data_IF_769433090224
#
_entry.id   IF_769433090224
#
_cell.length_a   1.000
_cell.length_b   1.000
_cell.length_c   1.000
_cell.angle_alpha   90.00
_cell.angle_beta   90.00
_cell.angle_gamma   90.00
#
_symmetry.space_group_name_H-M   'P 1'
#
loop_
_entity.id
_entity.type
_entity.pdbx_description
1 polymer ?
#
# COMPACT_ATOMS: atom_id res chain seq x y z
N UNK A 1 67.97 -34.64 -16.15
CA UNK A 1 67.62 -36.00 -15.65
C UNK A 1 66.35 -36.71 -15.67
N UNK A 2 66.60 -37.61 -16.88
CA UNK A 2 66.56 -38.76 -16.41
C UNK A 2 65.55 -39.82 -16.15
N UNK A 3 64.43 -40.30 -16.58
CA UNK A 3 64.15 -41.38 -17.72
C UNK A 3 62.79 -42.52 -17.29
N UNK A 4 62.11 -42.30 -18.16
CA UNK A 4 62.05 -43.73 -18.84
C UNK A 4 61.09 -44.92 -17.63
N UNK A 5 60.20 -45.58 -18.23
CA UNK A 5 59.81 -46.54 -19.19
C UNK A 5 57.86 -46.92 -18.85
N UNK A 6 57.22 -47.30 -19.85
CA UNK A 6 56.86 -47.83 -20.99
C UNK A 6 56.42 -49.33 -20.25
N UNK A 7 55.48 -49.80 -21.21
CA UNK A 7 54.73 -51.29 -20.93
C UNK A 7 53.74 -51.98 -20.63
N UNK A 8 52.58 -52.49 -20.75
CA UNK A 8 52.41 -52.51 -22.37
C UNK A 8 50.95 -53.15 -22.31
N UNK A 9 50.23 -52.95 -23.46
CA UNK A 9 50.02 -54.17 -24.57
C UNK A 9 48.77 -54.82 -23.88
N UNK A 10 47.56 -55.03 -24.82
CA UNK A 10 46.74 -56.39 -25.33
C UNK A 10 45.51 -56.72 -23.68
N UNK A 11 44.36 -57.01 -24.44
CA UNK A 11 43.76 -57.95 -25.67
C UNK A 11 42.34 -57.17 -25.69
N UNK A 12 41.54 -56.99 -26.59
CA UNK A 12 40.26 -57.31 -27.40
C UNK A 12 39.14 -58.00 -26.18
N UNK A 13 38.26 -57.75 -26.82
CA UNK A 13 36.98 -58.02 -26.23
C UNK A 13 35.37 -57.16 -26.65
N UNK A 14 35.25 -57.48 -28.34
CA UNK A 14 34.21 -56.70 -28.88
C UNK A 14 33.36 -57.92 -28.35
N UNK A 15 31.98 -57.75 -27.42
CA UNK A 15 30.76 -58.28 -27.78
C UNK A 15 30.08 -57.00 -27.78
N UNK A 16 29.78 -57.18 -28.67
CA UNK A 16 27.89 -56.56 -29.73
C UNK A 16 26.94 -56.95 -29.11
N UNK A 17 26.09 -56.53 -28.18
CA UNK A 17 24.73 -56.53 -27.84
C UNK A 17 24.37 -56.39 -29.06
N UNK A 18 23.57 -57.03 -29.84
CA UNK A 18 22.31 -56.61 -31.22
C UNK A 18 20.88 -56.67 -30.39
N UNK A 19 20.63 -55.36 -29.45
CA UNK A 19 19.24 -55.25 -29.35
C UNK A 19 18.03 -55.11 -30.34
N UNK A 20 17.62 -56.51 -30.29
CA UNK A 20 16.55 -56.28 -30.95
C UNK A 20 15.13 -55.11 -31.04
N UNK A 21 14.81 -54.92 -32.20
CA UNK A 21 13.51 -53.87 -32.53
C UNK A 21 11.95 -53.85 -30.88
N UNK A 22 12.18 -55.31 -30.34
CA UNK A 22 11.09 -55.18 -29.44
C UNK A 22 11.62 -54.90 -28.23
N UNK A 23 12.70 -54.19 -27.78
CA UNK A 23 13.04 -53.52 -26.92
C UNK A 23 13.06 -52.06 -26.44
N UNK A 24 13.06 -51.50 -27.60
CA UNK A 24 12.76 -50.31 -27.45
C UNK A 24 11.21 -49.60 -27.26
N UNK A 25 10.68 -50.00 -27.25
CA UNK A 25 8.84 -49.59 -27.18
C UNK A 25 8.42 -49.88 -25.80
N UNK A 26 9.35 -50.51 -24.76
CA UNK A 26 8.99 -50.67 -23.52
C UNK A 26 9.87 -49.56 -22.68
N UNK A 27 10.71 -49.07 -23.29
CA UNK A 27 11.46 -47.76 -22.03
C UNK A 27 10.83 -46.27 -22.44
N UNK A 28 9.78 -46.18 -23.68
CA UNK A 28 9.28 -45.17 -23.33
C UNK A 28 8.32 -45.22 -22.79
N UNK A 29 7.59 -46.11 -21.99
CA UNK A 29 6.31 -45.96 -21.63
C UNK A 29 6.66 -45.21 -19.75
N UNK A 30 7.52 -45.43 -19.55
CA UNK A 30 8.02 -45.07 -17.67
C UNK A 30 8.26 -43.59 -17.92
N UNK A 31 9.17 -42.83 -18.76
CA UNK A 31 9.59 -41.85 -18.86
C UNK A 31 8.28 -40.51 -18.85
N UNK A 32 6.93 -41.06 -19.38
CA UNK A 32 5.59 -40.19 -19.19
C UNK A 32 5.09 -40.10 -17.98
N UNK A 33 5.58 -41.16 -17.22
CA UNK A 33 4.64 -40.86 -15.92
C UNK A 33 5.61 -40.16 -14.73
N UNK A 34 6.76 -39.54 -15.13
CA UNK A 34 7.67 -38.55 -13.73
C UNK A 34 7.37 -37.26 -14.02
N UNK A 35 6.38 -36.64 -15.22
CA UNK A 35 5.86 -35.12 -15.34
C UNK A 35 4.91 -34.90 -15.02
N UNK A 36 4.18 -35.52 -14.24
CA UNK A 36 2.74 -35.36 -13.46
C UNK A 36 2.69 -35.15 -12.22
N UNK A 37 4.05 -34.92 -11.58
CA UNK A 37 4.49 -35.49 -10.03
C UNK A 37 4.51 -33.77 -9.44
N UNK A 38 4.38 -32.63 -10.41
CA UNK A 38 4.48 -31.82 -9.94
C UNK A 38 3.09 -30.50 -9.81
N UNK A 39 2.63 -30.74 -9.03
CA UNK A 39 0.80 -30.05 -8.49
C UNK A 39 2.17 -28.86 -8.10
N UNK A 40 1.45 -27.88 -8.09
CA UNK A 40 1.72 -26.65 -6.98
C UNK A 40 1.74 -27.05 -5.84
N UNK A 41 3.17 -26.79 -5.11
CA UNK A 41 3.20 -26.71 -3.79
C UNK A 41 1.97 -25.90 -3.24
N UNK A 42 0.95 -26.14 -2.22
CA UNK A 42 -0.20 -25.16 -1.77
C UNK A 42 0.47 -23.95 -1.28
N UNK A 43 -0.35 -23.56 -1.98
CA UNK A 43 0.18 -22.14 -1.74
C UNK A 43 -1.57 -21.10 -3.12
N UNK A 44 -2.88 -20.74 -2.41
CA UNK A 44 -3.61 -19.92 -3.04
C UNK A 44 -3.08 -19.30 -4.15
N UNK A 45 -3.84 -18.88 -5.06
CA UNK A 45 -3.69 -17.19 -6.37
C UNK A 45 -2.88 -16.47 -5.55
N UNK A 46 -1.57 -16.01 -6.80
CA UNK A 46 -1.22 -14.85 -6.20
C UNK A 46 -1.70 -13.61 -6.36
N UNK A 47 -1.66 -12.99 -5.54
CA UNK A 47 -2.14 -11.02 -5.52
C UNK A 47 -1.24 -9.97 -5.41
N UNK A 48 -0.90 -9.01 -6.10
CA UNK A 48 0.06 -8.42 -6.58
C UNK A 48 -0.54 -6.85 -5.44
N UNK A 49 -0.41 -6.42 -4.71
CA UNK A 49 -1.15 -5.76 -3.78
C UNK A 49 0.23 -4.20 -3.72
N UNK A 50 -0.49 -3.40 -4.86
CA UNK A 50 0.44 -2.01 -4.33
C UNK A 50 -0.12 -1.20 -3.41
N UNK A 51 1.11 -0.63 -2.46
CA UNK A 51 0.96 -0.64 -1.26
C UNK A 51 1.58 0.78 -1.14
N UNK A 52 2.81 1.36 -1.62
CA UNK A 52 3.00 2.63 -1.21
C UNK A 52 4.85 2.77 -0.41
N UNK A 53 5.13 3.61 -0.11
CA UNK A 53 6.63 3.69 0.19
C UNK A 53 6.74 2.89 1.53
N UNK A 54 8.29 2.17 1.68
CA UNK A 54 8.48 1.35 3.07
C UNK A 54 8.60 2.92 3.99
N UNK A 55 8.02 1.95 5.20
CA UNK A 55 8.17 2.70 6.37
C UNK A 55 6.77 3.81 6.14
N UNK A 56 5.90 3.49 5.54
CA UNK A 56 5.11 4.58 5.39
C UNK A 56 3.40 3.03 5.96
N UNK A 57 2.31 4.07 5.96
CA UNK A 57 1.32 3.23 7.00
C UNK A 57 0.59 1.67 5.78
N UNK A 58 0.61 2.28 4.69
CA UNK A 58 0.21 1.19 3.33
C UNK A 58 1.19 0.24 3.15
N UNK A 59 2.34 0.32 3.05
CA UNK A 59 3.31 -0.54 3.42
C UNK A 59 3.50 -1.78 4.68
N UNK A 60 3.20 -0.76 5.65
CA UNK A 60 2.93 -2.09 7.04
C UNK A 60 1.56 -2.96 6.83
N UNK A 61 0.57 -1.87 6.72
CA UNK A 61 -0.64 -2.56 6.22
C UNK A 61 -0.63 -3.86 5.84
N UNK A 62 -0.46 -3.38 4.63
CA UNK A 62 -0.13 -4.79 3.27
C UNK A 62 1.00 -5.91 3.55
N UNK A 63 2.16 -5.82 4.38
CA UNK A 63 2.47 -6.49 5.34
C UNK A 63 1.86 -7.52 6.16
N UNK A 64 0.95 -6.89 6.85
CA UNK A 64 0.12 -7.45 7.80
C UNK A 64 -1.39 -8.54 7.07
N UNK A 65 -1.84 -7.80 6.14
CA UNK A 65 -2.45 -8.30 5.28
C UNK A 65 -1.75 -9.79 5.13
N UNK A 66 -0.49 -9.52 4.04
CA UNK A 66 0.36 -10.82 3.47
C UNK A 66 0.59 -11.75 4.26
N UNK A 67 1.13 -11.43 6.15
CA UNK A 67 1.12 -12.50 6.79
C UNK A 67 -0.18 -13.15 7.29
N UNK A 68 -1.09 -12.41 7.12
CA UNK A 68 -2.46 -13.17 7.24
C UNK A 68 -2.58 -13.89 6.43
N UNK A 69 -2.70 -13.55 5.13
CA UNK A 69 -2.90 -14.54 3.75
C UNK A 69 -2.41 -15.37 3.72
N UNK A 70 -0.75 -15.58 4.22
CA UNK A 70 -0.06 -16.94 4.35
C UNK A 70 -0.54 -18.09 5.45
N UNK A 71 -1.00 -17.13 6.07
CA UNK A 71 -1.44 -18.02 7.59
C UNK A 71 -2.50 -18.82 7.37
N UNK A 72 -3.58 -18.20 6.51
CA UNK A 72 -5.16 -18.97 5.70
C UNK A 72 -4.87 -19.93 4.71
N UNK A 73 -3.39 -19.79 3.86
CA UNK A 73 -3.27 -20.45 2.55
C UNK A 73 -4.03 -20.37 1.46
N UNK A 74 -5.58 -19.16 1.83
CA UNK A 74 -6.69 -19.32 0.54
C UNK A 74 -6.10 -18.20 -0.90
N UNK A 75 -4.84 -17.16 -0.20
CA UNK A 75 -4.13 -16.22 -0.77
C UNK A 75 -3.27 -15.91 -0.78
N UNK A 76 -2.06 -15.99 -1.27
CA UNK A 76 -0.59 -15.27 -1.17
C UNK A 76 -0.63 -13.74 -1.83
N UNK A 77 -0.26 -12.96 -0.70
CA UNK A 77 0.12 -11.05 -1.07
C UNK A 77 1.10 -11.10 -1.57
N UNK A 78 1.23 -10.82 -2.49
CA UNK A 78 3.02 -10.20 -2.79
C UNK A 78 2.86 -8.19 -2.85
N UNK A 79 3.53 -7.83 -1.59
CA UNK A 79 3.45 -6.52 -2.00
C UNK A 79 4.30 -5.30 -2.74
N UNK A 80 3.91 -4.61 -3.67
CA UNK A 80 4.78 -3.69 -4.34
C UNK A 80 4.59 -2.51 -3.86
N UNK A 81 6.28 -2.42 -3.64
CA UNK A 81 6.72 -0.71 -3.13
C UNK A 81 6.31 0.25 -4.16
N UNK A 82 5.51 1.21 -4.03
CA UNK A 82 4.93 2.37 -4.92
C UNK A 82 5.46 3.81 -3.83
N UNK A 83 4.95 5.08 -5.05
CA UNK A 83 4.75 6.46 -4.11
C UNK A 83 3.65 6.51 -3.31
N UNK A 84 2.60 5.88 -3.67
CA UNK A 84 1.51 5.90 -3.12
C UNK A 84 0.15 5.98 -3.81
N UNK A 85 -1.45 6.69 -3.44
CA UNK A 85 -2.09 6.45 -4.10
C UNK A 85 -2.16 6.55 -5.58
N UNK A 86 -1.70 7.72 -5.99
CA UNK A 86 -1.82 8.05 -7.95
C UNK A 86 -1.45 6.52 -8.39
N UNK A 87 -0.18 6.71 -8.24
CA UNK A 87 0.75 5.53 -8.59
C UNK A 87 -0.07 4.32 -8.83
N UNK A 88 -0.66 4.07 -7.27
CA UNK A 88 -1.20 2.59 -7.10
C UNK A 88 -2.38 2.27 -7.91
N UNK A 89 -3.21 3.73 -7.85
CA UNK A 89 -4.03 3.63 -9.17
C UNK A 89 -3.46 3.17 -10.54
N UNK A 90 -3.29 4.05 -11.33
CA UNK A 90 -2.39 3.85 -12.34
C UNK A 90 -1.98 2.36 -12.51
N UNK A 91 -0.96 1.74 -11.87
CA UNK A 91 -0.62 0.15 -11.81
C UNK A 91 -1.82 -0.66 -12.08
N UNK A 92 -2.69 -0.25 -11.10
CA UNK A 92 -4.26 -1.04 -11.28
C UNK A 92 -4.53 -0.91 -12.52
N UNK A 93 -5.15 0.09 -12.70
CA UNK A 93 -5.75 0.31 -14.57
C UNK A 93 -4.68 -0.39 -15.28
N UNK A 94 -3.65 -0.21 -15.33
CA UNK A 94 -3.26 -0.81 -16.60
C UNK A 94 -2.37 -2.27 -16.44
N UNK A 95 -3.41 -2.97 -15.11
CA UNK A 95 -3.11 -4.21 -14.68
C UNK A 95 -1.58 -4.97 -14.84
N UNK A 96 -1.06 -4.37 -14.14
CA UNK A 96 0.52 -4.31 -13.30
C UNK A 96 0.32 -4.74 -11.86
N UNK A 97 -0.97 -4.69 -11.48
CA UNK A 97 -1.34 -4.92 -10.19
C UNK A 97 -2.85 -5.31 -9.89
N UNK A 98 -2.73 -6.57 -9.01
CA UNK A 98 -3.95 -7.02 -9.03
C UNK A 98 -5.25 -6.17 -7.73
N UNK A 99 -4.44 -5.43 -6.79
CA UNK A 99 -5.15 -4.77 -5.79
C UNK A 99 -4.31 -3.80 -5.45
N UNK A 100 -5.03 -2.63 -5.25
CA UNK A 100 -4.20 -1.46 -4.34
C UNK A 100 -4.73 -0.61 -3.15
N UNK A 101 -3.59 -0.01 -2.56
CA UNK A 101 -4.95 0.84 -1.12
C UNK A 101 -4.23 2.23 -1.66
N UNK A 102 -5.48 3.13 -1.95
CA UNK A 102 -5.48 4.17 -2.03
C UNK A 102 -6.44 5.02 -1.57
N UNK A 103 -5.84 6.55 -1.17
CA UNK A 103 -6.77 7.57 -0.38
C UNK A 103 -8.32 7.51 -1.10
N UNK A 104 -9.76 7.89 -1.03
CA UNK A 104 -10.95 7.44 -1.57
C UNK A 104 -10.87 8.82 -2.45
N UNK A 105 -10.08 10.48 -2.35
CA UNK A 105 -9.92 11.36 -2.66
C UNK A 105 -9.16 11.17 -4.14
N UNK A 106 -8.38 10.22 -4.05
CA UNK A 106 -7.62 9.86 -5.03
C UNK A 106 -8.25 8.64 -6.39
N UNK A 107 -9.16 8.37 -6.06
CA UNK A 107 -9.77 7.63 -7.12
C UNK A 107 -10.57 8.55 -8.18
N UNK A 108 -10.76 9.95 -8.14
CA UNK A 108 -11.69 10.22 -9.03
C UNK A 108 -12.39 10.06 -9.93
N UNK A 109 -11.69 9.95 -11.85
CA UNK A 109 -12.60 9.41 -12.38
C UNK A 109 -12.12 8.30 -13.07
N UNK A 110 -11.32 7.35 -11.71
CA UNK A 110 -11.31 6.07 -11.79
C UNK A 110 -12.09 4.93 -10.97
N UNK A 111 -13.20 5.60 -10.34
CA UNK A 111 -14.43 4.77 -10.47
C UNK A 111 -14.95 3.73 -10.82
N UNK A 112 -15.20 3.84 -11.98
CA UNK A 112 -16.05 2.95 -13.35
C UNK A 112 -14.73 1.77 -13.33
N UNK A 113 -13.04 2.06 -12.93
CA UNK A 113 -12.73 1.03 -13.71
C UNK A 113 -12.09 0.06 -12.39
N UNK A 114 -12.70 0.28 -11.15
CA UNK A 114 -11.60 -0.72 -9.97
C UNK A 114 -13.24 -0.58 -8.68
N UNK A 115 -13.13 -1.92 -8.45
CA UNK A 115 -14.05 -2.16 -7.18
C UNK A 115 -13.43 -2.58 -5.97
N UNK A 116 -13.80 -1.93 -5.39
CA UNK A 116 -13.75 -1.96 -3.89
C UNK A 116 -13.79 -3.07 -2.62
N UNK A 117 -12.63 -3.45 -1.87
CA UNK A 117 -12.74 -4.72 -1.36
C UNK A 117 -13.30 -4.26 0.47
N UNK A 118 -12.85 -3.10 0.64
CA UNK A 118 -13.17 -2.40 1.40
C UNK A 118 -12.86 -0.87 1.94
N UNK A 119 -13.11 0.05 3.07
CA UNK A 119 -12.89 1.08 3.74
C UNK A 119 -12.06 0.23 4.76
N UNK A 120 -10.48 0.64 5.18
CA UNK A 120 -9.56 -0.09 5.59
C UNK A 120 -9.37 0.31 6.95
N UNK A 121 -8.77 2.03 7.01
CA UNK A 121 -8.65 3.01 7.74
C UNK A 121 -8.75 4.37 7.33
N UNK A 122 -8.41 5.22 7.60
CA UNK A 122 -8.25 6.39 7.63
C UNK A 122 -7.15 7.50 8.03
N UNK A 123 -6.40 8.05 6.96
CA UNK A 123 -5.44 8.51 6.84
C UNK A 123 -5.93 10.45 7.40
N UNK A 124 -4.97 10.92 8.40
CA UNK A 124 -4.96 11.84 8.96
C UNK A 124 -3.88 12.79 8.06
N UNK A 125 -4.38 13.61 7.46
CA UNK A 125 -3.33 14.97 6.96
C UNK A 125 -2.79 15.41 8.18
N UNK A 126 -1.47 15.70 8.22
CA UNK A 126 -0.45 16.33 9.29
C UNK A 126 0.23 17.46 8.70
N UNK A 127 0.23 18.93 9.09
CA UNK A 127 1.16 19.69 8.59
C UNK A 127 2.04 19.93 9.52
N UNK A 128 3.06 19.87 8.92
CA UNK A 128 4.32 19.78 10.71
C UNK A 128 5.27 20.61 9.94
N UNK A 129 5.72 21.06 11.32
CA UNK A 129 6.37 22.49 11.08
C UNK A 129 7.59 22.18 12.09
N UNK A 130 8.89 22.94 11.93
CA UNK A 130 9.56 23.12 13.08
C UNK A 130 8.80 23.46 14.47
N UNK A 131 9.13 22.97 15.65
CA UNK A 131 8.49 23.84 17.24
C UNK A 131 9.12 24.86 17.01
N UNK A 132 9.89 25.62 16.48
CA UNK A 132 10.25 27.06 16.39
C UNK A 132 9.82 27.89 15.54
N UNK A 133 9.15 27.42 14.32
CA UNK A 133 8.44 27.56 13.33
C UNK A 133 7.56 28.96 13.72
N UNK A 134 7.24 30.16 13.34
CA UNK A 134 6.19 31.24 13.42
C UNK A 134 4.72 30.37 12.70
N UNK A 135 4.65 29.56 11.70
CA UNK A 135 3.75 29.74 11.02
C UNK A 135 2.62 28.62 12.26
N UNK A 136 1.33 29.00 12.12
CA UNK A 136 0.43 28.96 12.56
C UNK A 136 -0.83 28.10 11.68
N UNK A 137 -0.59 28.51 10.51
CA UNK A 137 -2.06 28.19 9.74
C UNK A 137 -1.56 27.64 8.32
N UNK A 138 -2.48 26.93 7.37
CA UNK A 138 -1.88 26.64 6.31
C UNK A 138 -1.69 28.05 4.87
N UNK A 139 -2.73 29.24 5.58
CA UNK A 139 -2.26 30.49 4.74
C UNK A 139 -1.20 31.42 4.82
N UNK A 140 -0.28 30.97 6.09
CA UNK A 140 1.07 31.20 6.77
C UNK A 140 1.93 30.88 5.98
N UNK A 141 1.63 29.41 4.84
CA UNK A 141 2.87 28.87 3.57
C UNK A 141 3.08 29.77 2.78
N UNK A 142 2.53 30.71 2.97
CA UNK A 142 2.56 31.81 1.43
C UNK A 142 4.19 32.06 1.21
N UNK A 143 5.00 31.73 0.23
CA UNK A 143 6.38 32.23 0.16
C UNK A 143 7.36 30.84 0.73
N UNK A 144 6.94 30.10 1.43
CA UNK A 144 7.94 29.09 2.15
C UNK A 144 7.77 27.69 1.16
N UNK A 145 8.80 27.42 1.42
CA UNK A 145 9.15 25.72 1.10
C UNK A 145 8.46 24.84 1.80
N UNK A 146 7.62 24.17 0.86
CA UNK A 146 6.48 22.59 1.50
C UNK A 146 6.98 21.88 0.70
N UNK A 147 6.90 20.63 1.24
CA UNK A 147 6.89 19.41 0.72
C UNK A 147 5.69 18.71 0.95
N UNK A 148 5.07 18.00 -0.11
CA UNK A 148 3.51 17.31 -0.29
C UNK A 148 3.81 16.07 -0.22
N UNK A 149 4.62 15.36 -0.04
CA UNK A 149 5.02 14.09 -0.16
C UNK A 149 5.35 13.68 -1.66
N UNK A 150 5.94 12.22 -1.76
CA UNK A 150 6.13 12.01 -2.42
C UNK A 150 5.31 12.08 -3.93
N UNK A 151 6.23 12.49 -5.56
CA UNK A 151 5.34 12.61 -6.29
C UNK A 151 4.52 11.35 -7.06
N UNK A 152 3.51 11.63 -7.21
CA UNK A 152 2.39 10.50 -7.42
C UNK A 152 1.51 9.86 -6.19
N UNK A 153 1.97 10.75 -5.32
CA UNK A 153 1.68 9.81 -3.56
C UNK A 153 -0.27 10.81 -3.74
N UNK A 154 -0.94 9.82 -2.67
CA UNK A 154 -2.16 10.80 -2.59
C UNK A 154 -2.05 11.59 -1.53
N UNK A 155 -0.71 12.13 -0.52
CA UNK A 155 -0.81 12.86 0.33
C UNK A 155 -0.39 14.17 -0.79
N UNK A 156 0.36 14.10 -1.72
CA UNK A 156 0.36 15.42 -3.17
C UNK A 156 -0.82 15.74 -3.50
N UNK A 157 -1.60 14.90 -4.25
CA UNK A 157 -2.75 15.64 -4.62
C UNK A 157 -3.74 16.05 -3.50
N UNK A 158 -4.10 15.45 -2.24
CA UNK A 158 -4.69 16.25 -0.87
C UNK A 158 -3.77 17.47 -0.98
N UNK A 159 -2.80 17.47 -0.76
CA UNK A 159 -2.01 18.91 -0.26
C UNK A 159 -1.98 20.23 -1.15
N UNK A 160 -1.85 19.39 -2.24
CA UNK A 160 -2.32 20.79 -3.47
C UNK A 160 -3.68 20.84 -3.39
N UNK A 161 -4.48 20.29 -2.86
CA UNK A 161 -5.96 20.34 -2.76
C UNK A 161 -6.41 21.39 -1.58
N UNK A 162 -5.70 20.96 -0.21
CA UNK A 162 -5.17 21.94 0.75
C UNK A 162 -4.86 23.39 0.48
N UNK A 163 -3.79 23.72 0.03
CA UNK A 163 -3.47 24.88 -0.51
C UNK A 163 -4.25 25.58 -1.01
N UNK A 164 -4.86 24.85 -2.13
CA UNK A 164 -6.05 25.94 -3.35
C UNK A 164 -6.99 25.95 -2.26
N UNK A 165 -7.33 25.80 -1.12
CA UNK A 165 -8.79 25.97 -0.45
C UNK A 165 -8.22 26.87 0.35
N UNK A 166 -6.62 27.00 1.12
CA UNK A 166 -6.34 28.30 1.60
C UNK A 166 -5.82 28.92 0.83
N UNK A 167 -6.45 29.38 -0.33
CA UNK A 167 -6.29 30.65 -1.31
C UNK A 167 -4.79 30.67 -1.44
N UNK A 168 -3.94 29.89 -1.74
CA UNK A 168 -2.69 29.35 -2.17
C UNK A 168 -3.11 28.79 -3.74
N UNK A 169 -2.02 29.52 -4.77
CA UNK A 169 -1.54 28.25 -5.53
C UNK A 169 -0.65 27.31 -5.65
N UNK A 170 -0.25 26.57 -5.41
CA UNK A 170 1.28 25.13 -5.11
C UNK A 170 1.88 26.08 -5.90
N UNK A 171 2.25 26.22 -7.13
CA UNK A 171 3.26 26.52 -8.08
C UNK A 171 4.09 28.07 -8.13
N UNK A 172 2.79 28.76 -7.56
CA UNK A 172 2.91 30.35 -7.35
C UNK A 172 3.28 30.96 -6.23
N UNK A 173 2.32 30.82 -5.13
CA UNK A 173 2.47 31.07 -3.73
C UNK A 173 3.58 30.50 -2.95
N UNK A 174 3.44 29.17 -3.07
CA UNK A 174 4.47 28.57 -2.27
C UNK A 174 4.92 27.59 -2.85
N UNK A 175 6.97 27.45 -2.62
CA UNK A 175 7.63 26.64 -3.35
C UNK A 175 7.82 25.01 -2.89
N UNK A 176 6.80 24.22 -3.63
CA UNK A 176 6.04 22.75 -3.72
C UNK A 176 7.27 22.10 -3.79
N UNK A 177 7.74 21.01 -3.00
CA UNK A 177 8.79 19.43 -3.30
C UNK A 177 8.16 18.38 -3.29
N UNK A 178 8.40 17.54 -3.60
CA UNK A 178 8.20 16.13 -3.67
C UNK A 178 9.00 15.76 -3.08
N UNK A 179 8.95 14.83 -1.96
CA UNK A 179 9.75 13.91 -1.95
C UNK A 179 9.56 12.69 -0.89
N UNK A 180 10.20 11.34 -0.66
CA UNK A 180 9.49 10.61 0.56
C UNK A 180 9.93 10.94 1.66
N UNK A 181 8.96 10.69 2.84
CA UNK A 181 8.72 10.81 4.32
C UNK A 181 10.18 11.27 4.72
N UNK A 182 11.17 9.95 5.15
CA UNK A 182 12.33 10.23 5.04
C UNK A 182 12.99 11.38 4.81
N UNK A 183 12.91 11.82 3.60
CA UNK A 183 13.63 12.66 2.94
C UNK A 183 13.46 14.01 3.56
N UNK A 184 11.76 13.93 3.19
CA UNK A 184 11.04 15.37 3.61
C UNK A 184 11.61 15.62 4.61
N UNK A 185 11.29 15.10 6.13
CA UNK A 185 11.43 15.17 7.37
C UNK A 185 13.26 15.12 7.37
N UNK A 186 14.06 15.08 6.62
CA UNK A 186 15.45 15.43 6.59
C UNK A 186 15.89 16.84 6.18
N UNK A 187 14.78 17.18 4.93
CA UNK A 187 15.10 18.67 4.94
C UNK A 187 14.26 19.63 5.48
N UNK A 188 13.10 19.07 6.05
CA UNK A 188 13.00 19.86 7.72
C UNK A 188 13.61 19.87 8.91
N UNK A 189 14.25 19.15 8.84
CA UNK A 189 15.14 19.22 10.18
C UNK A 189 16.25 19.83 9.73
N UNK A 190 16.77 20.08 8.68
CA UNK A 190 17.97 20.76 8.48
C UNK A 190 17.60 22.34 7.64
N UNK A 191 16.13 22.64 7.84
CA UNK A 191 15.77 23.83 7.84
C UNK A 191 15.66 24.52 5.90
N UNK A 192 15.84 22.92 5.15
CA UNK A 192 15.78 23.18 3.80
C UNK A 192 13.99 23.19 3.26
N UNK A 193 13.10 22.76 4.26
CA UNK A 193 11.99 22.89 4.31
C UNK A 193 11.50 23.76 5.11
N UNK A 194 10.15 24.40 4.71
CA UNK A 194 9.62 25.15 6.40
C UNK A 194 8.37 24.40 6.50
N UNK A 195 8.09 23.37 6.16
CA UNK A 195 7.06 22.34 6.26
C UNK A 195 6.95 21.47 5.42
N UNK A 196 6.17 20.54 6.04
CA UNK A 196 5.66 18.84 5.73
C UNK A 196 4.22 18.84 5.37
N UNK A 197 3.62 18.62 4.50
CA UNK A 197 2.54 17.95 4.49
C UNK A 197 2.52 16.01 4.02
N UNK A 198 1.96 15.52 5.57
CA UNK A 198 1.91 13.90 5.24
C UNK A 198 0.64 13.56 5.69
N UNK A 199 0.22 12.51 4.86
CA UNK A 199 -1.51 11.66 4.87
C UNK A 199 -0.69 10.59 5.66
N UNK A 200 -1.06 9.81 6.81
CA UNK A 200 -1.05 8.61 7.03
C UNK A 200 -1.40 8.28 8.55
N UNK A 201 -1.47 7.59 9.04
CA UNK A 201 -1.76 6.60 10.48
C UNK A 201 -1.53 7.63 11.92
N UNK A 202 -1.65 7.74 12.88
CA UNK A 202 -1.48 8.75 13.90
C UNK A 202 -1.13 7.74 14.93
N UNK A 203 0.07 6.88 15.58
CA UNK A 203 1.02 8.40 15.28
C UNK A 203 1.91 7.70 14.00
N UNK A 204 2.81 8.58 13.48
CA UNK A 204 3.50 8.29 12.53
C UNK A 204 5.12 8.73 13.29
N UNK A 205 6.08 7.43 13.63
CA UNK A 205 7.13 7.74 14.24
C UNK A 205 8.21 8.66 14.08
N UNK A 206 8.18 8.77 12.40
CA UNK A 206 9.04 9.34 11.93
C UNK A 206 8.92 10.86 12.00
N UNK A 207 8.09 11.24 12.15
CA UNK A 207 7.37 13.17 12.86
C UNK A 207 7.98 13.77 13.75
N UNK A 208 8.66 12.84 14.45
CA UNK A 208 9.48 13.47 16.25
C UNK A 208 8.74 14.37 16.71
N UNK A 209 7.19 14.33 17.08
CA UNK A 209 6.57 14.89 17.33
C UNK A 209 6.56 14.36 18.90
N UNK A 210 6.53 15.52 19.91
CA UNK A 210 7.02 16.84 19.72
C UNK A 210 7.98 17.80 19.90
N UNK A 211 9.11 16.73 19.77
CA UNK A 211 10.31 17.07 20.12
C UNK A 211 11.03 18.30 19.67
N UNK A 212 11.28 18.16 18.38
CA UNK A 212 11.76 19.15 17.45
C UNK A 212 11.06 19.15 16.17
N UNK A 213 9.09 19.05 16.07
CA UNK A 213 8.48 19.10 15.47
C UNK A 213 6.93 19.16 16.38
N UNK A 214 6.39 20.39 15.27
CA UNK A 214 4.76 20.80 16.09
C UNK A 214 3.54 20.39 14.42
N UNK A 215 2.40 20.23 15.22
CA UNK A 215 1.30 19.83 14.01
C UNK A 215 1.15 21.20 13.87
N UNK A 216 0.40 22.10 12.85
CA UNK A 216 -0.82 22.99 12.61
C UNK A 216 -2.49 22.31 12.38
N UNK A 217 -3.15 23.29 12.93
CA UNK A 217 -4.01 22.59 13.19
C UNK A 217 -5.09 23.47 11.65
N UNK A 218 -5.22 22.46 10.67
CA UNK A 218 -6.11 22.39 9.64
C UNK A 218 -7.65 22.02 9.25
N UNK A 219 -8.11 21.81 11.04
CA UNK A 219 -9.85 21.82 10.55
C UNK A 219 -10.26 22.40 9.90
N UNK A 220 -10.41 23.52 10.35
CA UNK A 220 -11.59 24.55 9.55
C UNK A 220 -11.47 24.13 8.13
N UNK A 221 -10.76 23.70 7.14
CA UNK A 221 -10.44 23.51 6.31
C UNK A 221 -11.32 22.10 5.53
N UNK A 222 -11.25 20.98 6.75
CA UNK A 222 -12.95 20.23 6.12
C UNK A 222 -14.03 20.78 5.16
N UNK A 223 -14.47 21.56 5.66
CA UNK A 223 -15.81 22.25 5.35
C UNK A 223 -15.34 22.60 3.50
N UNK A 224 -14.73 23.24 3.68
CA UNK A 224 -14.70 23.94 2.22
C UNK A 224 -13.65 22.75 1.36
N UNK A 225 -12.88 21.92 1.48
CA UNK A 225 -12.54 21.11 1.16
C UNK A 225 -13.49 20.14 0.17
N UNK A 226 -14.68 19.93 1.66
CA UNK A 226 -16.01 19.28 0.88
C UNK A 226 -16.70 19.90 0.09
N UNK A 227 -17.25 20.91 -0.05
CA UNK A 227 -17.59 21.96 -1.00
C UNK A 227 -16.75 21.86 -2.19
N UNK A 228 -15.64 21.89 -1.98
CA UNK A 228 -14.75 22.54 -3.21
C UNK A 228 -14.54 20.74 -4.19
N UNK A 229 -14.18 19.72 -3.49
CA UNK A 229 -13.46 18.73 -3.77
C UNK A 229 -14.40 17.36 -3.79
N UNK A 230 -15.82 17.32 -3.09
CA UNK A 230 -16.73 16.54 -2.80
C UNK A 230 -16.39 15.49 -1.12
N UNK A 231 -17.19 14.49 -0.81
CA UNK A 231 -17.42 14.23 0.19
C UNK A 231 -16.42 13.54 1.03
N UNK A 232 -15.08 13.48 0.28
CA UNK A 232 -13.90 12.36 0.84
C UNK A 232 -13.43 13.00 2.12
N UNK A 233 -13.54 14.10 2.78
CA UNK A 233 -12.82 14.97 4.03
C UNK A 233 -13.74 15.13 4.90
N UNK A 234 -13.14 14.64 5.99
CA UNK A 234 -14.18 14.59 7.36
C UNK A 234 -13.07 15.44 8.43
N UNK A 235 -13.59 16.20 9.05
CA UNK A 235 -12.59 17.06 10.01
C UNK A 235 -12.67 15.92 11.26
N UNK A 236 -11.32 15.98 11.37
CA UNK A 236 -11.13 14.58 12.62
C UNK A 236 -9.91 15.52 13.52
N UNK A 237 -9.59 14.92 14.88
CA UNK A 237 -9.21 15.38 15.87
C UNK A 237 -7.41 14.20 16.14
N UNK A 238 -6.46 14.52 15.55
CA UNK A 238 -5.18 13.71 16.44
C UNK A 238 -5.38 14.34 18.16
N UNK A 239 -5.95 13.01 18.59
CA UNK A 239 -5.87 13.10 20.44
C UNK A 239 -4.53 13.73 21.03
N UNK A 240 -4.88 14.44 22.07
CA UNK A 240 -3.63 14.78 23.07
C UNK A 240 -2.60 13.44 23.65
N UNK A 241 -1.25 13.86 23.22
CA UNK A 241 -0.84 12.19 23.96
C UNK A 241 -0.65 11.05 22.57
N UNK A 242 -1.69 11.31 21.49
CA UNK A 242 -1.31 10.41 20.44
C UNK A 242 0.05 10.58 19.55
N UNK A 243 1.01 11.63 20.36
CA UNK A 243 1.96 12.13 19.88
C UNK A 243 2.89 12.38 21.46
N UNK A 244 3.30 11.42 21.88
CA UNK A 244 3.32 11.17 23.84
C UNK A 244 4.10 12.69 23.73
N UNK A 245 3.38 13.33 24.62
CA UNK A 245 3.46 14.81 24.87
C UNK A 245 3.12 15.78 24.25
N UNK A 246 2.19 15.55 23.10
CA UNK A 246 1.43 16.55 22.41
C UNK A 246 0.05 16.80 22.61
N UNK A 247 0.04 18.10 21.83
CA UNK A 247 -1.14 18.80 21.79
C UNK A 247 -2.41 18.08 20.96
N UNK A 248 -3.82 18.07 21.31
CA UNK A 248 -5.02 17.62 20.59
C UNK A 248 -4.84 19.03 19.27
N UNK A 249 -5.01 18.24 17.66
CA UNK A 249 -4.63 19.18 16.77
C UNK A 249 -6.17 18.73 16.18
N UNK A 250 -6.85 19.62 15.48
CA UNK A 250 -7.85 19.11 14.44
C UNK A 250 -7.24 18.86 13.13
N UNK A 251 -7.68 18.45 12.60
CA UNK A 251 -6.96 18.04 10.72
C UNK A 251 -8.12 17.70 9.76
N UNK A 252 -7.73 16.96 9.01
CA UNK A 252 -8.69 16.48 7.64
C UNK A 252 -8.33 14.90 7.77
N UNK A 253 -9.22 13.74 7.60
CA UNK A 253 -9.71 13.03 7.49
C UNK A 253 -9.73 12.66 6.19
N UNK A 254 -9.31 11.70 5.69
CA UNK A 254 -9.30 10.93 3.70
C UNK A 254 -9.49 9.34 4.21
N UNK A 255 -10.59 8.56 3.69
CA UNK A 255 -10.76 7.31 4.08
C UNK A 255 -9.58 6.55 3.27
N UNK A 256 -9.20 5.28 3.44
CA UNK A 256 -8.48 4.39 2.44
C UNK A 256 -9.38 3.51 2.31
N UNK A 257 -9.34 3.08 0.61
CA UNK A 257 -9.63 2.21 0.41
C UNK A 257 -8.70 0.74 -0.17
N UNK A 258 -9.01 -0.34 0.17
CA UNK A 258 -8.35 -1.59 -0.62
C UNK A 258 -9.26 -1.72 -1.85
N UNK A 259 -8.92 -1.97 -3.11
CA UNK A 259 -9.77 -1.58 -4.26
C UNK A 259 -8.81 -2.64 -4.78
N UNK A 260 -9.73 -3.70 -5.83
CA UNK A 260 -9.10 -4.66 -6.84
C UNK A 260 -9.17 -3.98 -8.41
N UNK A 261 -8.41 -4.74 -8.73
CA UNK A 261 -9.30 -4.75 -10.56
C UNK A 261 -10.71 -5.29 -10.91
N UNK A 262 -11.25 -4.61 -11.73
CA UNK A 262 -12.76 -5.51 -12.18
C UNK A 262 -12.29 -6.86 -12.53
N UNK A 263 -11.40 -7.33 -12.84
CA UNK A 263 -11.05 -8.36 -13.65
C UNK A 263 -10.83 -9.55 -12.10
N UNK A 264 -10.99 -9.13 -11.13
CA UNK A 264 -10.26 -10.17 -10.03
C UNK A 264 -11.30 -11.33 -9.62
N UNK A 265 -10.88 -12.82 -9.32
CA UNK A 265 -11.87 -13.65 -9.46
C UNK A 265 -12.61 -13.09 -7.94
N UNK A 266 -14.22 -13.81 -7.89
CA UNK A 266 -14.78 -13.13 -6.81
C UNK A 266 -14.16 -14.26 -5.41
N UNK A 267 -14.17 -15.13 -5.98
CA UNK A 267 -13.48 -16.44 -4.68
C UNK A 267 -12.15 -15.31 -4.11
N UNK A 268 -11.02 -14.85 -4.55
CA UNK A 268 -10.02 -14.02 -4.53
C UNK A 268 -10.37 -12.89 -3.65
N UNK A 269 -11.19 -12.19 -4.12
CA UNK A 269 -11.43 -10.83 -3.38
C UNK A 269 -12.34 -11.22 -2.08
N UNK A 270 -13.19 -12.42 -2.57
CA UNK A 270 -13.54 -12.64 -0.89
C UNK A 270 -13.12 -13.50 0.27
N UNK A 271 -12.15 -14.13 -0.56
CA UNK A 271 -10.53 -14.60 0.35
C UNK A 271 -10.01 -13.43 1.06
N UNK A 272 -9.78 -12.48 0.55
CA UNK A 272 -8.86 -11.11 0.70
C UNK A 272 -10.45 -10.23 1.85
N UNK A 273 -11.32 -10.24 1.30
CA UNK A 273 -12.43 -9.72 2.53
C UNK A 273 -12.67 -10.25 4.29
N UNK A 274 -12.88 -11.71 3.97
CA UNK A 274 -12.63 -12.89 4.84
C UNK A 274 -11.40 -12.23 5.75
N UNK A 275 -10.20 -12.38 5.75
CA UNK A 275 -8.77 -11.46 6.49
C UNK A 275 -9.49 -10.34 6.83
N UNK A 276 -10.05 -9.60 6.07
CA UNK A 276 -10.55 -8.18 6.67
C UNK A 276 -11.56 -8.26 7.80
N UNK A 277 -11.82 -8.82 8.04
CA UNK A 277 -13.64 -8.89 8.69
C UNK A 277 -12.78 -10.24 9.82
N UNK A 278 -12.23 -11.15 9.62
CA UNK A 278 -12.34 -12.33 10.75
C UNK A 278 -10.96 -12.36 11.27
N UNK A 279 -9.98 -11.47 10.96
CA UNK A 279 -8.54 -11.47 11.47
C UNK A 279 -8.18 -10.02 11.47
N UNK A 280 -9.03 -8.37 11.91
CA UNK A 280 -8.99 -7.60 12.05
C UNK A 280 -8.27 -7.22 12.82
N UNK A 281 -8.28 -7.80 14.24
CA UNK A 281 -6.92 -7.32 15.21
C UNK A 281 -5.38 -7.54 14.95
N UNK A 282 -5.13 -8.51 14.14
CA UNK A 282 -4.44 -9.03 13.17
C UNK A 282 -3.55 -8.14 11.97
N UNK A 283 -4.40 -6.85 11.76
CA UNK A 283 -4.19 -6.50 10.57
C UNK A 283 -3.74 -4.63 10.56
N UNK A 284 -4.05 -4.45 12.15
CA UNK A 284 -3.65 -2.91 13.09
C UNK A 284 -2.18 -3.04 13.27
N UNK A 285 -1.63 -2.21 12.05
CA UNK A 285 -0.04 -1.74 12.28
C UNK A 285 -0.12 -1.00 13.86
N UNK A 286 0.99 -0.89 14.37
CA UNK A 286 1.10 -0.14 15.89
C UNK A 286 1.01 1.40 15.53
N UNK A 287 1.38 2.06 14.83
CA UNK A 287 1.46 3.11 14.05
C UNK A 287 0.01 3.71 13.91
N UNK A 288 -1.40 2.88 14.49
CA UNK A 288 -2.65 2.82 13.48
C UNK A 288 -3.76 2.71 14.45
N UNK A 289 -3.39 2.90 15.85
CA UNK A 289 -4.18 1.54 16.76
C UNK A 289 -5.22 2.67 17.10
N UNK A 290 -5.55 3.75 16.74
CA UNK A 290 -6.48 5.06 16.58
C UNK A 290 -7.43 5.64 15.31
N UNK A 291 -7.09 4.89 13.92
CA UNK A 291 -7.16 5.35 12.93
C UNK A 291 -7.60 3.58 11.96
N UNK A 292 -8.26 2.92 12.50
CA UNK A 292 -8.35 2.07 11.72
C UNK A 292 -10.15 1.77 12.29
N UNK A 293 -10.47 1.39 10.60
CA UNK A 293 -12.23 1.36 10.62
C UNK A 293 -12.24 -0.55 10.44
N UNK A 294 -11.48 -1.72 10.60
CA UNK A 294 -12.14 -2.93 10.57
C UNK A 294 -12.81 -3.69 11.23
N UNK A 295 -14.07 -2.75 11.14
CA UNK A 295 -15.54 -3.22 11.40
C UNK A 295 -16.36 -3.49 10.25
N UNK A 296 -17.51 -4.51 10.39
CA UNK A 296 -18.11 -5.03 9.37
C UNK A 296 -18.84 -3.32 8.59
N UNK A 297 -19.27 -2.57 9.99
CA UNK A 297 -20.32 -1.63 9.07
C UNK A 297 -19.02 -0.55 8.32
N UNK A 298 -18.26 -0.37 9.15
CA UNK A 298 -17.03 0.52 8.15
C UNK A 298 -16.72 0.03 6.96
N UNK A 299 -16.26 -1.12 6.99
CA UNK A 299 -15.55 -1.72 5.75
C UNK A 299 -16.42 -1.26 4.40
N UNK A 300 -18.14 -1.37 4.72
CA UNK A 300 -18.71 -1.69 3.61
C UNK A 300 -18.93 -0.05 3.21
N UNK A 301 -18.24 1.05 3.76
CA UNK A 301 -18.49 2.68 3.46
C UNK A 301 -17.61 2.91 2.02
N UNK A 302 -18.05 2.61 0.90
CA UNK A 302 -17.10 3.22 -0.24
C UNK A 302 -17.47 3.24 -1.21
N UNK A 303 -18.19 4.12 -1.27
CA UNK A 303 -19.18 5.68 -1.74
C UNK A 303 -18.42 5.97 -2.05
N UNK A 304 -18.06 6.58 -3.09
CA UNK A 304 -18.71 6.51 -4.53
C UNK A 304 -18.38 4.85 -5.28
N UNK A 305 -17.19 4.00 -4.95
CA UNK A 305 -16.90 3.05 -5.41
C UNK A 305 -17.86 1.55 -4.75
N UNK A 306 -18.12 1.03 -5.83
CA UNK A 306 -19.03 0.06 -5.97
C UNK A 306 -17.97 -1.08 -5.13
N UNK A 307 -18.64 -2.39 -4.67
CA UNK A 307 -17.79 -3.26 -3.83
C UNK A 307 -17.90 -4.11 -4.91
N UNK A 308 -16.57 -4.75 -4.82
CA UNK A 308 -16.54 -5.97 -5.48
C UNK A 308 -17.99 -6.69 -5.11
N UNK A 309 -18.47 -7.46 -6.16
CA UNK A 309 -19.50 -8.74 -5.94
C UNK A 309 -18.81 -10.02 -5.32
N UNK A 310 -17.62 -10.58 -4.81
CA UNK A 310 -17.05 -11.06 -3.95
C UNK A 310 -17.15 -10.60 -2.74
N UNK A 311 -16.81 -9.15 -2.66
CA UNK A 311 -16.16 -9.12 -1.00
C UNK A 311 -17.92 -8.53 -0.84
N UNK A 312 -18.93 -8.21 -1.42
CA UNK A 312 -20.44 -8.24 -1.16
C UNK A 312 -20.98 -9.42 -0.37
N UNK A 313 -20.39 -10.48 -1.14
CA UNK A 313 -20.95 -11.59 -0.91
C UNK A 313 -20.85 -12.34 0.70
N UNK A 314 -19.48 -11.95 0.78
CA UNK A 314 -18.95 -12.02 2.39
C UNK A 314 -19.60 -11.31 3.65
N UNK A 315 -19.13 -9.80 3.32
CA UNK A 315 -20.41 -8.84 3.80
C UNK A 315 -21.73 -9.24 4.08
N UNK A 316 -22.75 -9.91 2.76
CA UNK A 316 -23.62 -10.19 3.84
C UNK A 316 -24.02 -11.32 4.48
N UNK A 317 -23.89 -12.30 4.09
CA UNK A 317 -23.00 -13.19 4.99
C UNK A 317 -22.61 -13.31 6.70
N UNK A 318 -21.80 -12.34 6.48
CA UNK A 318 -21.32 -11.68 7.76
C UNK A 318 -22.41 -10.72 8.94
N UNK A 319 -23.54 -10.12 8.13
CA UNK A 319 -24.25 -9.18 8.75
C UNK A 319 -25.90 -10.19 9.05
N UNK A 320 -25.01 -11.40 8.44
CA UNK A 320 -27.01 -12.27 8.78
C UNK A 320 -28.07 -12.03 7.89
#
# INVERSE_FOLDING_TARGET
>A
MVQHQAFGAKTDGRDGVVMGRRGFLALTGVAAAALAGCGPSGGGPLVRLASGEVGGFYYAFAGLLAAAAARSGNVRIERVTTSGSQENLTMLANGQVDAALALSDSVGDNVDRVLALGRVYENYLQLVVRSDSTIRSVAELRGTRVNLGADGSGAALTGARILRVAGLKPEADVRVSHRPLREAMAELTAGEADALLWAGGVPTSVLEIPKRMRLVDMGELAVPMRERFGPAYDRVEIPADAYPGGAAVHTIGVANFLLAAAAMPEDVAASIVELLVYQADSLVPTEAAGTQFLDGRSLIGTAPVPLHPGAAEVYRAWHG
#
